data_IF_394665380065
#
_entry.id   IF_394665380065
#
_cell.length_a   1.000
_cell.length_b   1.000
_cell.length_c   1.000
_cell.angle_alpha   90.00
_cell.angle_beta   90.00
_cell.angle_gamma   90.00
#
_symmetry.space_group_name_H-M   'P 1'
#
loop_
_entity.id
_entity.type
_entity.pdbx_description
1 polymer ?
#
# COMPACT_ATOMS: atom_id res chain seq x y z
N UNK A 1 7.85 8.85 -0.99
CA UNK A 1 8.04 7.20 -0.74
C UNK A 1 6.92 6.57 -0.60
N UNK A 2 7.18 5.61 -1.34
CA UNK A 2 5.44 4.74 -1.67
C UNK A 2 5.35 3.53 0.20
N UNK A 3 6.21 3.49 0.38
CA UNK A 3 6.17 2.31 1.41
C UNK A 3 6.04 3.60 2.76
N UNK A 4 6.40 4.86 2.83
CA UNK A 4 5.52 5.94 3.99
C UNK A 4 3.74 6.25 3.59
N UNK A 5 3.67 6.11 2.25
CA UNK A 5 2.18 6.52 1.49
C UNK A 5 1.12 5.70 2.35
N UNK A 6 1.96 4.26 1.94
CA UNK A 6 0.84 3.09 2.41
C UNK A 6 0.91 2.74 4.27
N UNK A 7 1.68 3.13 4.82
CA UNK A 7 2.04 3.35 6.27
C UNK A 7 1.25 4.27 6.91
N UNK A 8 0.85 5.35 6.22
CA UNK A 8 0.17 6.24 6.41
C UNK A 8 -1.36 6.20 6.03
N UNK A 9 -1.34 5.60 4.96
CA UNK A 9 -3.03 5.09 4.74
C UNK A 9 -4.00 4.53 5.56
N UNK A 10 -4.95 4.99 6.07
CA UNK A 10 -5.50 4.22 7.07
C UNK A 10 -6.86 3.42 6.74
N UNK A 11 -6.72 3.09 6.11
CA UNK A 11 -8.17 1.89 4.43
C UNK A 11 -7.38 1.15 4.80
N UNK A 12 -5.62 1.50 3.98
CA UNK A 12 -4.84 0.22 3.71
C UNK A 12 -4.10 -0.59 5.27
N UNK A 13 -4.08 0.40 6.06
CA UNK A 13 -3.91 -0.13 7.08
C UNK A 13 -5.09 -1.59 7.78
N UNK A 14 -6.34 -0.97 8.02
CA UNK A 14 -7.01 -1.99 8.27
C UNK A 14 -7.44 -3.12 7.23
N UNK A 15 -6.98 -3.20 6.36
CA UNK A 15 -6.71 -4.36 5.58
C UNK A 15 -5.86 -5.36 5.51
N UNK A 16 -4.15 -4.87 6.07
CA UNK A 16 -3.39 -5.83 6.03
C UNK A 16 -3.44 -7.30 7.05
N UNK A 17 -4.30 -7.47 7.65
CA UNK A 17 -4.46 -8.44 8.70
C UNK A 17 -5.45 -9.50 7.86
N UNK A 18 -5.79 -8.82 6.60
CA UNK A 18 -6.43 -9.73 5.39
C UNK A 18 -5.23 -11.13 4.92
N UNK A 19 -6.12 -12.24 4.98
CA UNK A 19 -4.91 -13.35 4.41
C UNK A 19 -4.08 -13.13 2.76
N UNK A 20 -5.17 -12.15 2.29
CA UNK A 20 -5.03 -11.69 0.57
C UNK A 20 -3.55 -10.57 0.36
N UNK A 21 -3.34 -9.76 1.43
CA UNK A 21 -2.38 -8.72 2.05
C UNK A 21 -0.94 -9.26 2.48
N UNK A 22 0.05 -9.31 2.04
CA UNK A 22 0.82 -9.30 2.24
C UNK A 22 2.36 -8.16 2.62
N UNK A 23 3.04 -8.06 3.76
CA UNK A 23 3.89 -7.09 3.77
C UNK A 23 5.58 -7.59 3.04
N UNK A 24 6.05 -6.85 2.11
CA UNK A 24 7.40 -7.34 1.62
C UNK A 24 8.39 -6.93 2.89
N UNK A 25 9.92 -7.44 2.30
CA UNK A 25 11.04 -7.16 3.00
C UNK A 25 11.36 -5.46 3.57
N UNK A 26 11.06 -5.04 2.25
CA UNK A 26 11.06 -3.57 2.31
C UNK A 26 10.25 -2.91 2.98
N UNK A 27 9.09 -3.39 3.58
CA UNK A 27 7.59 -2.74 4.10
C UNK A 27 6.50 -2.01 3.28
N UNK A 28 6.80 -2.68 1.98
CA UNK A 28 5.80 -2.30 0.92
C UNK A 28 4.93 -3.59 1.03
N UNK A 29 3.52 -2.49 1.09
CA UNK A 29 2.31 -3.40 1.28
C UNK A 29 1.58 -3.88 -0.25
N UNK A 30 1.34 -5.47 -0.33
CA UNK A 30 1.19 -6.05 -1.25
C UNK A 30 -0.52 -6.58 -1.50
N UNK A 31 -0.67 -6.40 -2.63
CA UNK A 31 -2.18 -7.40 -2.20
C UNK A 31 -2.03 -8.28 -3.76
N UNK A 32 -2.07 -9.71 -3.48
CA UNK A 32 -2.04 -10.41 -4.07
C UNK A 32 -0.96 -10.54 -5.48
N UNK A 33 0.73 -10.11 -4.73
CA UNK A 33 1.89 -9.72 -5.38
C UNK A 33 1.74 -8.73 -6.11
N UNK A 34 0.79 -7.82 -6.18
CA UNK A 34 0.59 -6.16 -7.13
C UNK A 34 0.89 -4.89 -5.65
N UNK A 35 1.66 -4.28 -5.75
CA UNK A 35 1.70 -3.01 -4.78
C UNK A 35 0.61 -2.32 -4.63
N UNK A 36 0.25 -2.35 -3.36
CA UNK A 36 -0.71 -1.15 -2.61
C UNK A 36 -0.82 0.16 -3.40
N UNK A 37 -1.06 0.80 -4.14
CA UNK A 37 -1.16 1.99 -4.20
C UNK A 37 -2.20 3.07 -3.22
N UNK A 38 -1.81 3.61 -2.07
CA UNK A 38 -2.63 4.75 -1.66
C UNK A 38 -3.34 5.49 -2.12
N UNK A 39 -4.59 5.93 -1.65
CA UNK A 39 -5.72 6.60 -2.08
C UNK A 39 -5.49 7.80 -1.71
N UNK A 40 -4.15 8.33 -2.02
CA UNK A 40 -3.68 10.01 -2.37
C UNK A 40 -3.96 10.05 -3.79
N UNK A 41 -4.95 11.34 -4.30
CA UNK A 41 -4.33 11.89 -5.62
C UNK A 41 -3.20 12.58 -6.40
N UNK A 42 -2.33 12.56 -5.76
CA UNK A 42 -0.98 13.40 -6.10
C UNK A 42 -0.23 11.90 -6.01
N UNK A 43 -0.38 11.31 -5.36
CA UNK A 43 0.67 10.15 -5.20
C UNK A 43 0.10 9.55 -6.80
N UNK A 44 -1.11 8.87 -6.92
CA UNK A 44 -2.06 8.53 -8.11
C UNK A 44 -1.55 9.01 -9.30
N UNK A 45 -1.14 10.29 -9.36
CA UNK A 45 -0.89 10.92 -10.54
C UNK A 45 0.37 11.18 -10.99
N UNK A 46 1.50 10.32 -9.94
CA UNK A 46 2.95 10.25 -10.34
C UNK A 46 3.54 8.74 -10.72
N UNK A 47 2.18 8.01 -10.39
CA UNK A 47 2.80 6.47 -10.96
C UNK A 47 1.92 5.55 -11.95
N UNK A 48 0.57 6.68 -12.10
CA UNK A 48 -0.42 6.30 -13.39
C UNK A 48 -0.25 7.49 -14.52
#
# INVERSE_FOLDING_TARGET
MIVQAQTSDPDLQRRINNPEFYIAADGAILYSGRICVPNDVELKRLIL
#
